data_IF_424288384948
#
_entry.id   IF_424288384948
#
_cell.length_a   1.000
_cell.length_b   1.000
_cell.length_c   1.000
_cell.angle_alpha   90.00
_cell.angle_beta   90.00
_cell.angle_gamma   90.00
#
_symmetry.space_group_name_H-M   'P 1'
#
loop_
_entity.id
_entity.type
_entity.pdbx_description
1 polymer ?
#
# COMPACT_ATOMS: atom_id res chain seq x y z
N UNK A 1 32.14 12.23 5.52
CA UNK A 1 30.98 12.39 5.14
C UNK A 1 30.44 13.36 4.19
N UNK A 2 30.02 12.39 2.87
CA UNK A 2 29.71 13.45 1.52
C UNK A 2 29.06 13.85 1.36
N UNK A 3 29.10 15.61 0.64
CA UNK A 3 28.64 16.88 0.48
C UNK A 3 26.84 15.98 0.31
N UNK A 4 26.89 15.64 -0.68
CA UNK A 4 25.35 14.79 -0.83
C UNK A 4 24.69 14.46 0.22
N UNK A 5 25.31 13.61 1.37
CA UNK A 5 24.68 13.20 1.99
C UNK A 5 24.34 14.31 3.26
N UNK A 6 25.00 15.29 3.47
CA UNK A 6 25.08 16.50 4.54
C UNK A 6 23.36 17.30 4.13
N UNK A 7 23.87 17.63 2.65
CA UNK A 7 22.48 18.03 1.80
C UNK A 7 21.47 17.52 1.84
N UNK A 8 20.94 15.97 1.76
CA UNK A 8 19.94 15.20 1.79
C UNK A 8 19.48 15.13 3.19
N UNK A 9 20.29 15.18 4.24
CA UNK A 9 20.16 15.73 5.68
C UNK A 9 19.03 16.91 6.00
N UNK A 10 19.99 17.90 5.38
CA UNK A 10 19.61 19.49 5.76
C UNK A 10 17.92 19.33 5.14
N UNK A 11 17.72 19.01 3.95
CA UNK A 11 16.69 19.18 3.17
C UNK A 11 15.42 18.12 4.07
N UNK A 12 15.79 16.80 4.60
CA UNK A 12 14.90 15.89 5.08
C UNK A 12 14.08 17.18 6.55
N UNK A 13 15.95 17.21 7.38
CA UNK A 13 15.24 18.39 8.33
C UNK A 13 14.15 19.29 8.31
N UNK A 14 14.63 20.31 6.98
CA UNK A 14 13.51 21.54 6.39
C UNK A 14 12.21 21.02 6.26
N UNK A 15 12.11 19.76 5.62
CA UNK A 15 10.52 19.67 5.30
C UNK A 15 10.14 19.09 6.56
N UNK A 16 10.99 18.71 7.33
CA UNK A 16 9.96 18.65 8.90
C UNK A 16 9.67 19.43 9.98
N UNK A 17 10.32 20.64 9.54
CA UNK A 17 10.33 21.90 10.34
C UNK A 17 8.98 23.04 9.61
N UNK A 18 8.79 23.11 8.10
CA UNK A 18 8.29 23.22 7.64
C UNK A 18 6.35 23.23 7.53
N UNK A 19 6.68 21.39 7.33
CA UNK A 19 5.39 20.89 7.71
C UNK A 19 4.91 21.19 9.11
N UNK A 20 5.79 20.81 10.00
CA UNK A 20 5.17 21.19 11.52
C UNK A 20 5.06 22.74 11.54
N UNK A 21 5.61 23.76 10.88
CA UNK A 21 5.64 24.97 11.30
C UNK A 21 4.26 25.45 10.58
N UNK A 22 3.86 24.84 9.15
CA UNK A 22 2.59 25.05 8.32
C UNK A 22 1.31 24.80 9.82
N UNK A 23 1.60 23.27 10.03
CA UNK A 23 0.43 23.09 10.85
C UNK A 23 0.00 24.07 12.09
N UNK A 24 1.24 24.36 12.91
CA UNK A 24 1.25 25.40 13.94
C UNK A 24 0.81 26.47 13.56
N UNK A 25 1.16 27.57 12.83
CA UNK A 25 0.76 28.45 12.10
C UNK A 25 -0.53 28.87 11.46
N UNK A 26 -0.82 27.72 10.28
CA UNK A 26 -2.10 27.94 9.93
C UNK A 26 -2.83 27.09 10.61
N UNK A 27 -2.82 25.99 10.85
CA UNK A 27 -3.65 25.07 11.59
C UNK A 27 -4.10 24.02 11.11
N UNK A 28 -3.68 24.03 9.73
CA UNK A 28 -3.86 23.25 8.37
C UNK A 28 -3.21 21.90 8.54
N UNK A 29 -4.32 20.86 8.65
CA UNK A 29 -4.49 19.40 9.38
C UNK A 29 -3.42 18.84 8.67
N UNK A 30 -1.97 18.85 8.23
CA UNK A 30 -0.97 18.34 7.34
C UNK A 30 0.56 17.64 8.19
N UNK A 31 0.33 17.14 8.19
CA UNK A 31 1.80 16.19 9.01
C UNK A 31 2.60 15.92 8.18
N UNK A 32 4.42 15.56 8.82
CA UNK A 32 5.21 14.90 8.20
C UNK A 32 4.78 13.25 7.60
N UNK A 33 4.03 12.91 7.89
CA UNK A 33 3.57 11.47 7.32
C UNK A 33 2.33 11.71 6.32
N UNK A 34 1.96 12.86 5.89
CA UNK A 34 0.96 13.19 5.26
C UNK A 34 2.05 13.64 3.76
N UNK A 35 2.91 14.42 3.98
CA UNK A 35 4.06 14.26 3.17
C UNK A 35 4.94 13.16 2.73
N UNK A 36 4.87 12.28 3.00
CA UNK A 36 5.62 10.84 3.01
C UNK A 36 4.68 9.96 2.50
N UNK A 37 3.81 9.65 2.66
CA UNK A 37 3.02 9.08 2.45
C UNK A 37 1.99 9.06 0.86
N UNK A 38 1.99 10.33 1.01
CA UNK A 38 1.22 10.76 -0.74
C UNK A 38 2.26 10.36 -1.72
N UNK A 39 3.28 10.83 -1.89
CA UNK A 39 4.09 10.46 -3.34
C UNK A 39 4.31 8.69 -3.33
N UNK A 40 4.72 8.62 -2.09
CA UNK A 40 4.80 6.71 -1.96
C UNK A 40 3.29 6.24 -3.01
N UNK A 41 2.36 6.25 -2.19
CA UNK A 41 1.42 5.83 -2.30
C UNK A 41 0.93 5.99 -4.08
N UNK A 42 1.00 7.35 -4.06
CA UNK A 42 0.55 7.51 -5.74
C UNK A 42 1.93 6.91 -6.96
N UNK A 43 2.76 6.72 -6.31
CA UNK A 43 4.05 5.98 -6.84
C UNK A 43 3.67 4.47 -7.03
N UNK A 44 3.40 3.76 -6.47
CA UNK A 44 2.68 2.37 -5.91
C UNK A 44 1.26 2.54 -7.04
N UNK A 45 0.44 3.40 -7.11
CA UNK A 45 -0.64 2.98 -7.59
C UNK A 45 -0.11 3.29 -9.43
N UNK A 46 0.55 4.15 -9.67
CA UNK A 46 1.35 4.55 -10.57
C UNK A 46 1.61 3.50 -11.58
N UNK A 47 3.00 2.25 -10.80
CA UNK A 47 3.16 0.80 -10.84
C UNK A 47 2.36 0.34 -11.18
N UNK A 48 1.19 -0.12 -10.76
CA UNK A 48 -0.09 -0.96 -10.70
C UNK A 48 0.09 -1.29 -12.47
N UNK A 49 0.04 0.15 -13.27
CA UNK A 49 -0.13 0.00 -14.38
C UNK A 49 0.53 -1.18 -15.31
N UNK A 50 2.11 -1.17 -14.81
CA UNK A 50 2.85 -2.48 -15.42
C UNK A 50 2.50 -3.65 -15.30
N UNK A 51 1.78 -3.78 -14.06
CA UNK A 51 0.89 -5.17 -13.66
C UNK A 51 0.52 -5.68 -15.03
N UNK A 52 1.10 -6.86 -15.18
CA UNK A 52 0.51 -8.35 -16.25
C UNK A 52 -0.68 -8.41 -15.46
N UNK A 53 -2.09 -8.45 -16.08
CA UNK A 53 -3.03 -9.07 -15.63
C UNK A 53 -2.84 -11.04 -15.46
N UNK A 54 -2.80 -11.66 -14.03
CA UNK A 54 -2.62 -12.67 -13.79
C UNK A 54 -2.73 -13.83 -14.70
N UNK A 55 -4.26 -13.73 -15.59
CA UNK A 55 -4.98 -14.91 -16.72
C UNK A 55 -4.42 -14.44 -17.85
N UNK A 56 -3.30 -13.50 -18.21
CA UNK A 56 -2.79 -13.13 -19.59
C UNK A 56 -1.67 -14.09 -19.55
N UNK A 57 -1.63 -14.73 -21.10
CA UNK A 57 -1.09 -15.69 -21.36
C UNK A 57 0.63 -15.41 -21.43
N UNK A 58 0.53 -13.77 -21.39
CA UNK A 58 2.05 -13.79 -20.92
C UNK A 58 2.80 -13.78 -20.12
N UNK A 59 1.94 -14.09 -18.44
CA UNK A 59 2.04 -14.24 -17.59
C UNK A 59 2.37 -15.60 -17.05
N UNK A 60 1.48 -16.57 -17.61
CA UNK A 60 1.43 -17.72 -17.33
C UNK A 60 3.24 -18.20 -17.62
N UNK A 61 3.59 -17.86 -18.69
CA UNK A 61 4.88 -18.51 -19.25
C UNK A 61 6.19 -18.29 -18.06
N UNK A 62 6.10 -16.49 -17.65
CA UNK A 62 6.97 -16.31 -16.84
C UNK A 62 6.83 -17.11 -14.97
N UNK A 63 5.78 -17.69 -14.58
CA UNK A 63 6.08 -17.83 -13.25
C UNK A 63 5.98 -19.23 -13.06
N UNK A 64 6.28 -20.02 -14.18
CA UNK A 64 6.60 -21.80 -13.99
C UNK A 64 7.26 -22.01 -12.98
N UNK A 65 8.49 -21.28 -12.18
CA UNK A 65 9.74 -21.89 -11.56
C UNK A 65 9.21 -22.10 -9.72
N UNK A 66 7.92 -21.43 -9.61
CA UNK A 66 8.06 -21.86 -7.91
C UNK A 66 6.21 -22.81 -7.82
N UNK A 67 7.05 -23.56 -7.16
CA UNK A 67 6.41 -24.72 -6.55
C UNK A 67 5.67 -24.67 -5.50
N UNK A 68 4.68 -23.92 -5.44
CA UNK A 68 3.36 -23.90 -3.70
C UNK A 68 2.62 -25.24 -3.53
N UNK A 69 2.21 -25.16 -2.49
CA UNK A 69 1.42 -26.51 -2.18
C UNK A 69 -0.26 -26.09 -2.12
N UNK A 70 -1.06 -27.02 -2.89
CA UNK A 70 -2.25 -26.01 -2.52
C UNK A 70 -2.97 -25.78 -1.30
N UNK A 71 -2.27 -26.04 0.08
CA UNK A 71 -2.68 -25.32 1.08
C UNK A 71 -2.03 -23.79 1.79
N UNK A 72 -1.20 -23.92 0.76
CA UNK A 72 -0.20 -22.50 1.07
C UNK A 72 -1.14 -21.33 0.61
N UNK A 73 -1.16 -21.61 -1.39
CA UNK A 73 -1.89 -20.89 -1.55
C UNK A 73 -3.41 -20.29 -1.13
N UNK A 74 -4.13 -21.38 -0.61
CA UNK A 74 -5.70 -21.18 -0.22
C UNK A 74 -5.28 -20.38 1.25
N UNK A 75 -4.10 -20.83 1.89
CA UNK A 75 -3.85 -19.66 3.00
C UNK A 75 -3.74 -18.20 2.72
N UNK A 76 -2.95 -18.42 1.88
CA UNK A 76 -2.31 -17.00 1.21
C UNK A 76 -3.63 -16.09 0.48
N UNK A 77 -4.87 -16.90 -0.30
CA UNK A 77 -5.87 -16.20 -0.73
C UNK A 77 -6.69 -15.47 0.46
N UNK A 78 -7.06 -16.82 1.87
CA UNK A 78 -7.41 -16.10 2.83
C UNK A 78 -7.04 -15.04 3.52
N UNK A 79 -5.42 -15.10 3.78
CA UNK A 79 -4.74 -14.14 4.14
C UNK A 79 -5.15 -12.32 3.17
N UNK A 80 -4.68 -12.43 1.87
CA UNK A 80 -5.33 -11.15 1.26
C UNK A 80 -6.78 -10.68 1.36
N UNK A 81 -7.61 -11.93 1.43
CA UNK A 81 -9.03 -11.33 1.43
C UNK A 81 -9.25 -10.82 2.85
N UNK A 82 -8.38 -11.11 3.73
CA UNK A 82 -8.83 -10.60 5.09
C UNK A 82 -7.90 -8.95 5.16
N UNK A 83 -7.08 -8.70 4.24
CA UNK A 83 -6.19 -7.61 4.58
C UNK A 83 -7.08 -6.77 3.51
N UNK A 84 -7.97 -7.06 2.06
CA UNK A 84 -8.87 -6.24 1.69
C UNK A 84 -9.82 -5.64 2.74
N UNK A 85 -10.22 -6.65 2.76
CA UNK A 85 -11.47 -6.37 4.28
C UNK A 85 -11.01 -4.65 5.30
N UNK A 86 -9.62 -4.85 5.86
CA UNK A 86 -9.24 -4.63 6.59
C UNK A 86 -8.47 -2.99 5.69
N UNK A 87 -8.22 -3.09 4.86
CA UNK A 87 -7.77 -1.81 4.45
C UNK A 87 -9.18 -1.09 3.54
N UNK A 88 -10.46 -2.17 3.46
CA UNK A 88 -11.38 -1.40 2.78
C UNK A 88 -12.45 -0.90 3.97
N UNK A 89 -11.99 -0.90 5.29
CA UNK A 89 -12.17 -0.43 6.55
C UNK A 89 -11.39 0.49 6.70
N UNK A 90 -10.31 1.03 6.90
CA UNK A 90 -9.40 1.67 7.44
C UNK A 90 -9.85 3.09 6.17
N UNK A 91 -10.20 2.86 5.16
CA UNK A 91 -10.80 3.78 4.32
C UNK A 91 -11.69 4.15 4.15
N UNK A 92 -12.54 3.73 4.69
CA UNK A 92 -14.07 3.77 5.64
C UNK A 92 -14.11 4.56 7.13
N UNK A 93 -13.22 4.56 7.70
CA UNK A 93 -12.85 5.53 8.75
C UNK A 93 -12.28 6.71 8.43
N UNK A 94 -11.43 6.83 7.07
CA UNK A 94 -10.89 7.75 6.99
C UNK A 94 -11.47 8.63 5.87
N UNK A 95 -12.71 8.33 5.26
CA UNK A 95 -13.85 8.86 4.91
C UNK A 95 -14.92 9.99 6.10
N UNK A 96 -14.88 8.73 6.70
CA UNK A 96 -16.18 8.89 7.93
C UNK A 96 -15.92 10.78 8.88
N UNK A 97 -13.99 10.81 8.40
CA UNK A 97 -13.35 11.62 9.21
C UNK A 97 -12.13 12.34 8.51
N UNK A 98 -12.51 12.71 7.44
CA UNK A 98 -11.17 13.16 6.47
C UNK A 98 -9.87 13.97 6.96
N UNK A 99 -10.60 14.96 7.87
CA UNK A 99 -9.19 15.91 8.56
C UNK A 99 -9.18 15.53 10.04
N UNK A 100 -9.58 14.69 10.66
CA UNK A 100 -9.55 14.49 12.08
C UNK A 100 -8.45 13.79 12.25
N UNK A 101 -7.63 13.95 13.13
CA UNK A 101 -6.37 13.50 13.66
C UNK A 101 -6.36 11.74 14.30
N UNK A 102 -5.90 10.98 13.68
CA UNK A 102 -5.81 9.73 14.37
C UNK A 102 -4.55 9.37 14.87
N UNK A 103 -4.45 9.28 16.09
CA UNK A 103 -3.24 9.10 17.08
C UNK A 103 -3.41 7.65 17.94
N UNK A 104 -2.73 7.15 17.32
CA UNK A 104 -2.07 5.68 18.17
C UNK A 104 -0.80 5.65 19.13
N UNK A 105 0.07 4.76 19.30
CA UNK A 105 1.08 4.56 19.95
C UNK A 105 2.10 5.02 19.41
N UNK A 106 2.61 5.05 18.34
CA UNK A 106 3.68 5.52 17.37
C UNK A 106 3.77 6.37 16.04
N UNK A 107 1.99 6.52 15.45
CA UNK A 107 2.18 6.99 14.40
C UNK A 107 0.84 7.48 14.82
N UNK A 108 0.65 8.93 14.25
CA UNK A 108 -0.72 9.54 14.08
C UNK A 108 -0.51 10.34 12.55
N UNK A 109 -1.59 10.26 12.03
CA UNK A 109 -1.96 11.02 10.49
C UNK A 109 -3.39 10.51 10.66
N UNK A 110 -4.22 11.54 9.61
CA UNK A 110 -5.19 12.38 9.30
C UNK A 110 -6.14 11.10 8.37
N UNK A 111 -7.13 11.55 8.71
CA UNK A 111 -8.37 10.44 8.09
C UNK A 111 -8.25 10.40 6.20
N UNK A 112 -7.71 11.48 5.33
CA UNK A 112 -7.41 11.43 4.21
C UNK A 112 -6.12 10.65 3.52
N UNK A 113 -4.94 10.31 4.69
CA UNK A 113 -4.00 9.30 4.99
C UNK A 113 -4.28 8.03 5.18
N UNK A 114 -5.29 7.93 6.20
CA UNK A 114 -5.63 6.55 6.14
C UNK A 114 -6.87 5.91 5.05
N UNK A 115 -7.26 6.88 4.00
CA UNK A 115 -8.22 6.88 2.86
C UNK A 115 -7.25 6.20 1.96
N UNK A 116 -5.80 6.76 1.95
CA UNK A 116 -4.73 6.47 0.49
C UNK A 116 -3.93 4.91 1.36
N UNK A 117 -3.63 5.08 2.54
CA UNK A 117 -3.29 3.76 2.80
C UNK A 117 -4.27 2.35 2.81
N UNK A 118 -5.63 2.70 2.84
CA UNK A 118 -6.36 1.84 2.85
C UNK A 118 -6.75 1.35 1.45
N UNK A 119 -6.89 2.37 0.65
CA UNK A 119 -7.02 2.25 -0.63
C UNK A 119 -5.84 1.23 -1.35
N UNK A 120 -4.72 1.78 -1.06
CA UNK A 120 -3.37 1.22 -1.35
C UNK A 120 -3.78 -0.50 -1.06
N UNK A 121 -3.90 -0.66 0.02
CA UNK A 121 -3.88 -2.09 0.82
C UNK A 121 -4.88 -2.72 0.43
N UNK A 122 -5.81 -1.90 -0.30
CA UNK A 122 -7.35 -3.07 -0.56
C UNK A 122 -6.55 -3.58 -2.01
N UNK A 123 -6.45 -2.59 -3.25
CA UNK A 123 -5.67 -2.61 -4.17
C UNK A 123 -4.67 -4.00 -4.37
N UNK A 124 -3.99 -3.81 -3.82
CA UNK A 124 -2.70 -5.10 -3.62
C UNK A 124 -3.08 -6.20 -3.13
N UNK A 125 -4.28 -6.44 -1.97
CA UNK A 125 -4.56 -7.81 -1.52
C UNK A 125 -5.84 -7.97 -2.78
N UNK A 126 -6.17 -7.19 -3.42
CA UNK A 126 -6.95 -7.87 -4.42
C UNK A 126 -6.25 -8.44 -5.53
N UNK A 127 -5.63 -7.77 -5.96
CA UNK A 127 -4.40 -7.93 -6.88
C UNK A 127 -3.63 -9.43 -6.37
N UNK A 128 -2.72 -9.49 -5.42
CA UNK A 128 -2.55 -10.79 -4.71
C UNK A 128 -3.05 -12.08 -4.61
N UNK A 129 -4.45 -11.67 -4.28
CA UNK A 129 -5.64 -12.91 -4.52
C UNK A 129 -6.25 -13.30 -5.88
N UNK A 130 -5.93 -12.58 -6.85
CA UNK A 130 -6.27 -12.86 -8.37
C UNK A 130 -4.66 -13.74 -9.11
N UNK A 131 -3.69 -13.28 -8.46
CA UNK A 131 -2.14 -14.06 -8.25
C UNK A 131 -2.71 -15.59 -7.80
N UNK A 132 -3.00 -15.75 -6.65
CA UNK A 132 -3.29 -16.64 -5.62
C UNK A 132 -4.42 -17.61 -6.62
N UNK A 133 -5.12 -17.06 -6.89
CA UNK A 133 -6.50 -17.70 -7.52
C UNK A 133 -6.14 -18.49 -8.71
N UNK A 134 -5.55 -17.46 -9.70
CA UNK A 134 -4.56 -17.75 -10.87
C UNK A 134 -3.57 -19.30 -10.97
N UNK A 135 -3.35 -19.15 -9.85
CA UNK A 135 -2.29 -20.09 -9.45
C UNK A 135 -2.65 -21.44 -9.12
N UNK A 136 -3.82 -21.45 -7.94
CA UNK A 136 -4.66 -22.43 -7.59
C UNK A 136 -5.30 -23.00 -8.86
N UNK A 137 -5.87 -22.52 -9.88
CA UNK A 137 -6.31 -23.05 -11.11
C UNK A 137 -5.70 -23.73 -11.80
N UNK A 138 -4.17 -23.30 -12.42
CA UNK A 138 -3.51 -23.88 -12.25
C UNK A 138 -2.86 -25.42 -11.47
N UNK A 139 -2.93 -25.00 -10.89
CA UNK A 139 -2.74 -26.65 -10.30
C UNK A 139 -3.92 -27.69 -10.39
N UNK A 140 -4.88 -27.09 -10.48
CA UNK A 140 -6.23 -27.82 -10.23
C UNK A 140 -6.28 -28.56 -12.03
N UNK A 141 -5.67 -27.53 -13.20
CA UNK A 141 -5.66 -28.62 -14.36
C UNK A 141 -4.38 -29.38 -14.38
N UNK A 142 -3.52 -28.91 -13.56
CA UNK A 142 -2.34 -30.38 -13.96
C UNK A 142 -2.27 -31.43 -13.22
N UNK A 143 -3.82 -31.78 -12.18
CA UNK A 143 -4.35 -33.12 -11.30
C UNK A 143 -5.35 -33.73 -11.90
N UNK A 144 -5.59 -32.94 -13.33
CA UNK A 144 -6.75 -33.53 -13.95
C UNK A 144 -6.38 -34.28 -15.19
#
# INVERSE_FOLDING_TARGET
MGWAKIKTIIIIVLVILVSEGIRIYTGVPITILDVVILPITCSLVYLMKYYKFPFSKTYKDRQSHQTQNAFQLIGSLVFTAILAVMGTWVAWLGIQAPLQYFSGVKVAAHGYTLIQVGILITLYSIWGALIFLSRLSRLRHKSA
#
